data_IF_818381740757
#
_entry.id   IF_818381740757
#
_cell.length_a   1.000
_cell.length_b   1.000
_cell.length_c   1.000
_cell.angle_alpha   90.00
_cell.angle_beta   90.00
_cell.angle_gamma   90.00
#
_symmetry.space_group_name_H-M   'P 1'
#
loop_
_entity.id
_entity.type
_entity.pdbx_description
1 polymer ?
#
# COMPACT_ATOMS: atom_id res chain seq x y z
N UNK A 1 8.68 -2.50 31.16
CA UNK A 1 7.89 -3.27 30.32
C UNK A 1 7.96 -4.74 30.21
N UNK A 2 7.41 -5.55 30.41
CA UNK A 2 8.05 -6.92 30.62
C UNK A 2 7.42 -7.69 29.08
N UNK A 3 8.40 -7.81 28.08
CA UNK A 3 8.20 -8.68 26.74
C UNK A 3 7.72 -10.10 27.43
N UNK A 4 6.57 -10.33 27.43
CA UNK A 4 6.61 -12.09 27.37
C UNK A 4 7.10 -12.78 26.57
N UNK A 5 7.78 -14.10 26.84
CA UNK A 5 8.91 -14.81 25.62
C UNK A 5 7.77 -15.58 24.95
N UNK A 6 7.03 -15.57 24.50
CA UNK A 6 6.04 -16.59 23.65
C UNK A 6 7.41 -17.49 23.30
N UNK A 7 8.06 -18.26 23.64
CA UNK A 7 9.24 -18.80 22.96
C UNK A 7 8.66 -20.72 23.36
N UNK A 8 8.13 -20.89 23.75
CA UNK A 8 8.06 -22.21 24.24
C UNK A 8 7.31 -23.19 23.63
N UNK A 9 6.34 -22.70 22.53
CA UNK A 9 5.75 -23.58 21.99
C UNK A 9 5.49 -24.62 20.63
N UNK A 10 6.81 -24.42 20.12
CA UNK A 10 7.16 -24.50 18.55
C UNK A 10 8.03 -25.86 18.62
N UNK A 11 7.12 -26.88 19.45
CA UNK A 11 7.88 -28.71 19.01
C UNK A 11 7.09 -29.25 18.31
N UNK A 12 6.44 -29.30 17.20
CA UNK A 12 5.95 -30.16 16.20
C UNK A 12 5.89 -28.99 14.76
N UNK A 13 6.56 -28.50 14.49
CA UNK A 13 6.33 -28.39 13.46
C UNK A 13 7.16 -28.69 11.98
N UNK A 14 6.28 -29.60 11.44
CA UNK A 14 7.47 -30.46 10.18
C UNK A 14 8.16 -29.62 9.48
N UNK A 15 9.54 -30.57 8.99
CA UNK A 15 10.24 -29.53 8.18
C UNK A 15 10.18 -28.71 6.85
N UNK A 16 8.74 -28.48 6.71
CA UNK A 16 8.92 -27.22 5.77
C UNK A 16 9.72 -26.23 6.38
N UNK A 17 10.84 -25.65 5.40
CA UNK A 17 10.92 -24.56 5.46
C UNK A 17 9.91 -23.25 5.70
N UNK A 18 10.00 -22.50 6.67
CA UNK A 18 9.09 -20.99 7.12
C UNK A 18 9.71 -20.10 6.66
N UNK A 19 9.39 -19.43 5.45
CA UNK A 19 9.33 -17.87 5.01
C UNK A 19 8.83 -16.91 5.76
N UNK A 20 9.64 -16.11 6.73
CA UNK A 20 9.55 -15.13 7.56
C UNK A 20 9.71 -13.73 7.11
N UNK A 21 8.37 -13.13 7.30
CA UNK A 21 8.26 -11.67 6.47
C UNK A 21 8.12 -10.66 7.75
N UNK A 22 9.13 -9.62 7.64
CA UNK A 22 8.89 -8.70 8.41
C UNK A 22 7.68 -7.70 7.87
N UNK A 23 6.76 -6.81 8.86
CA UNK A 23 5.69 -5.93 7.61
C UNK A 23 5.98 -5.29 8.41
N UNK A 24 6.43 -3.61 8.05
CA UNK A 24 6.15 -2.65 8.40
C UNK A 24 5.43 -1.57 7.83
N UNK A 25 4.43 -1.87 8.44
CA UNK A 25 2.92 -1.13 7.91
C UNK A 25 2.88 0.83 7.90
N UNK A 26 2.23 1.48 7.30
CA UNK A 26 2.23 2.75 7.22
C UNK A 26 0.23 2.69 7.88
N UNK A 27 0.40 2.97 9.18
CA UNK A 27 -0.72 3.27 9.77
C UNK A 27 -0.60 4.31 10.42
N UNK A 28 -2.15 5.07 10.89
CA UNK A 28 -2.50 6.26 11.70
C UNK A 28 -2.51 5.99 12.96
N UNK A 29 -2.10 6.56 14.26
CA UNK A 29 -2.36 6.57 15.20
C UNK A 29 -3.48 7.02 15.36
N UNK A 30 -4.45 5.95 15.91
CA UNK A 30 -6.15 5.88 16.20
C UNK A 30 -6.25 5.49 17.54
N UNK A 31 -7.05 5.52 18.32
CA UNK A 31 -7.52 4.69 19.23
C UNK A 31 -8.36 3.81 18.78
N UNK A 32 -8.94 3.20 17.96
CA UNK A 32 -9.30 1.88 16.88
C UNK A 32 -8.75 2.03 15.76
N UNK A 33 -7.54 1.15 15.71
CA UNK A 33 -6.78 0.89 14.53
C UNK A 33 -7.71 -0.41 13.31
N UNK A 34 -9.05 -0.65 13.85
CA UNK A 34 -9.57 -1.42 13.14
C UNK A 34 -10.13 -0.89 12.07
N UNK A 35 -10.40 0.59 12.54
CA UNK A 35 -10.88 1.51 11.18
C UNK A 35 -9.71 2.01 10.40
N UNK A 36 -8.92 2.18 10.67
CA UNK A 36 -7.86 2.35 9.46
C UNK A 36 -7.93 1.59 8.53
N UNK A 37 -7.95 2.53 7.27
CA UNK A 37 -8.11 1.59 5.81
C UNK A 37 -6.93 0.56 5.56
N UNK A 38 -5.59 0.86 6.05
CA UNK A 38 -4.26 0.43 5.89
C UNK A 38 -4.39 -0.91 6.66
N UNK A 39 -5.05 -0.70 7.66
CA UNK A 39 -4.97 -1.90 8.49
C UNK A 39 -5.88 -2.77 8.10
N UNK A 40 -7.08 -2.65 6.95
CA UNK A 40 -7.84 -3.24 6.55
C UNK A 40 -6.84 -3.81 5.41
N UNK A 41 -6.39 -3.07 4.27
CA UNK A 41 -5.31 -3.87 3.68
C UNK A 41 -4.46 -4.71 3.72
N UNK A 42 -3.75 -4.45 4.88
CA UNK A 42 -2.59 -5.75 5.65
C UNK A 42 -3.61 -6.63 6.03
N UNK A 43 -4.72 -6.72 6.27
CA UNK A 43 -5.77 -8.21 6.60
C UNK A 43 -5.80 -8.83 5.91
N UNK A 44 -6.27 -7.60 4.39
CA UNK A 44 -6.62 -9.01 3.65
C UNK A 44 -4.94 -9.29 2.80
N UNK A 45 -4.24 -8.75 2.60
CA UNK A 45 -3.12 -8.98 2.28
C UNK A 45 -2.55 -10.87 3.10
N UNK A 46 -2.91 -10.50 4.12
CA UNK A 46 -2.20 -11.74 5.30
C UNK A 46 -3.35 -12.96 5.01
N UNK A 47 -4.78 -13.03 4.82
CA UNK A 47 -5.87 -13.29 4.58
C UNK A 47 -5.49 -13.93 3.59
N UNK A 48 -5.50 -13.66 2.57
CA UNK A 48 -5.10 -14.08 1.20
C UNK A 48 -3.76 -14.71 0.81
N UNK A 49 -2.84 -13.96 1.31
CA UNK A 49 -1.58 -14.97 1.58
C UNK A 49 -1.55 -16.21 1.91
N UNK A 50 -2.28 -16.40 3.06
CA UNK A 50 -2.54 -17.51 4.14
C UNK A 50 -3.69 -18.55 3.40
N UNK A 51 -4.46 -18.00 2.60
CA UNK A 51 -5.32 -18.97 1.72
C UNK A 51 -4.67 -19.55 0.49
N UNK A 52 -3.29 -19.12 0.25
CA UNK A 52 -2.75 -19.18 -0.85
C UNK A 52 -1.19 -20.38 -0.45
N UNK A 53 -0.52 -20.06 0.83
CA UNK A 53 0.69 -20.77 1.30
C UNK A 53 0.31 -20.90 2.65
N UNK A 54 0.96 -21.96 3.21
CA UNK A 54 1.07 -22.69 4.12
C UNK A 54 2.55 -22.74 5.07
N UNK A 55 3.19 -21.69 4.09
CA UNK A 55 4.54 -21.66 4.78
C UNK A 55 5.32 -20.32 5.33
N UNK A 56 4.28 -19.17 5.04
CA UNK A 56 4.78 -17.65 5.53
C UNK A 56 4.76 -17.72 7.11
N UNK A 57 5.17 -17.25 7.81
CA UNK A 57 4.72 -16.19 8.86
C UNK A 57 5.31 -14.98 9.48
N UNK A 58 4.24 -14.11 9.82
CA UNK A 58 4.46 -12.73 9.81
C UNK A 58 4.72 -11.83 10.62
N UNK A 59 5.58 -10.97 10.66
CA UNK A 59 5.98 -10.50 12.10
C UNK A 59 5.57 -9.01 11.62
N UNK A 60 4.77 -8.03 12.61
CA UNK A 60 3.69 -7.20 12.15
C UNK A 60 4.59 -6.24 13.17
N UNK A 61 4.82 -5.30 12.87
CA UNK A 61 5.00 -4.02 13.78
C UNK A 61 4.18 -2.97 13.81
N UNK A 62 3.74 -2.96 14.78
CA UNK A 62 2.25 -2.01 15.01
C UNK A 62 2.59 -1.47 16.65
N UNK A 63 1.53 -0.36 16.74
CA UNK A 63 1.08 1.01 17.61
C UNK A 63 0.11 0.20 18.90
N UNK A 64 -0.49 -0.72 18.16
CA UNK A 64 -1.88 -1.06 19.00
C UNK A 64 -2.00 -3.00 18.48
N UNK A 65 -2.62 -3.42 19.67
CA UNK A 65 -2.46 -5.11 18.98
C UNK A 65 -3.88 -4.83 18.01
N UNK A 66 -3.82 -5.89 17.20
CA UNK A 66 -4.83 -6.25 16.56
C UNK A 66 -5.36 -7.74 16.29
N UNK A 67 -6.65 -7.49 16.32
CA UNK A 67 -7.79 -8.87 16.35
C UNK A 67 -7.28 -9.93 14.66
N UNK A 68 -6.32 -10.43 14.64
CA UNK A 68 -6.12 -11.19 13.87
C UNK A 68 -6.20 -12.50 14.52
N UNK A 69 -7.11 -13.94 13.69
CA UNK A 69 -7.05 -15.02 13.73
C UNK A 69 -6.54 -15.87 13.12
N UNK A 70 -5.00 -15.78 13.27
CA UNK A 70 -4.13 -16.57 12.37
C UNK A 70 -2.66 -16.92 13.54
N UNK A 71 -2.57 -18.31 13.26
CA UNK A 71 -1.57 -18.47 14.56
C UNK A 71 0.43 -18.35 13.74
N UNK A 72 0.20 -17.99 12.76
CA UNK A 72 1.25 -17.92 12.20
C UNK A 72 1.60 -16.15 11.93
N UNK A 73 1.00 -15.16 13.00
CA UNK A 73 1.39 -13.89 13.04
C UNK A 73 1.73 -13.34 14.32
N UNK A 74 2.93 -13.11 14.45
CA UNK A 74 3.70 -12.09 15.42
C UNK A 74 3.38 -11.09 15.40
N UNK A 75 3.18 -10.26 16.63
CA UNK A 75 2.90 -8.90 16.38
C UNK A 75 3.90 -8.66 17.80
N UNK A 76 4.60 -6.81 17.42
CA UNK A 76 5.35 -6.52 18.36
C UNK A 76 5.22 -5.25 18.02
N UNK A 77 4.15 -4.89 19.49
CA UNK A 77 3.63 -3.62 19.89
C UNK A 77 4.57 -2.42 20.12
N UNK A 78 4.78 -1.16 19.28
CA UNK A 78 5.85 -0.10 19.45
C UNK A 78 5.32 0.99 20.24
N UNK A 79 5.15 1.63 21.46
CA UNK A 79 4.89 2.55 22.22
C UNK A 79 5.57 4.00 21.69
N UNK A 80 4.38 4.43 20.40
CA UNK A 80 4.49 6.13 19.76
C UNK A 80 4.54 7.04 21.04
N UNK A 81 5.36 7.85 20.91
CA UNK A 81 5.16 9.21 21.52
C UNK A 81 3.45 9.70 21.75
N UNK A 82 3.34 10.02 22.75
CA UNK A 82 1.79 10.30 23.15
C UNK A 82 1.43 11.96 22.39
N UNK A 83 1.89 11.98 20.44
CA UNK A 83 1.25 12.84 19.67
C UNK A 83 0.43 12.41 18.86
N UNK A 84 -1.05 12.89 18.34
CA UNK A 84 -1.74 12.27 17.24
C UNK A 84 -1.15 12.43 15.68
N UNK A 85 0.32 11.36 15.73
CA UNK A 85 0.72 11.12 14.61
C UNK A 85 0.59 9.95 13.95
N UNK A 86 0.79 10.02 12.68
CA UNK A 86 1.30 8.49 11.83
C UNK A 86 2.98 7.75 12.39
N UNK A 87 2.54 6.68 12.09
CA UNK A 87 3.95 5.87 12.16
C UNK A 87 5.04 6.73 10.94
N UNK A 88 4.54 7.41 10.19
CA UNK A 88 5.57 8.13 9.42
C UNK A 88 6.30 8.96 9.87
N UNK A 89 5.80 9.90 10.78
CA UNK A 89 6.07 10.81 11.22
C UNK A 89 7.52 10.53 12.41
N UNK A 90 7.76 9.18 12.74
CA UNK A 90 8.69 8.38 13.88
C UNK A 90 8.88 7.03 13.77
N UNK A 91 10.45 7.24 13.62
CA UNK A 91 11.26 6.06 13.74
C UNK A 91 11.89 5.54 14.64
N UNK A 92 11.70 5.05 15.80
CA UNK A 92 12.43 4.54 17.07
C UNK A 92 13.24 3.49 16.74
N UNK A 93 14.61 4.54 16.16
CA UNK A 93 16.04 3.02 15.99
C UNK A 93 15.94 2.48 17.18
N UNK A 94 16.17 3.10 18.88
CA UNK A 94 16.22 1.79 19.67
C UNK A 94 15.30 0.82 19.66
N UNK A 95 14.14 1.00 19.76
CA UNK A 95 13.14 0.32 19.89
C UNK A 95 13.17 -1.00 18.99
N UNK A 96 13.28 -0.58 17.28
CA UNK A 96 13.26 -1.36 16.51
C UNK A 96 14.78 -2.24 16.25
N UNK A 97 16.12 -1.58 16.70
CA UNK A 97 17.00 -2.29 17.15
C UNK A 97 16.44 -3.43 18.02
N UNK A 98 15.65 -3.19 19.54
CA UNK A 98 15.46 -3.80 20.45
C UNK A 98 14.40 -5.10 19.89
N UNK A 99 14.04 -5.05 18.96
CA UNK A 99 12.95 -6.24 18.39
C UNK A 99 13.65 -7.04 17.51
N UNK A 100 14.15 -6.58 16.91
CA UNK A 100 15.45 -7.10 15.51
C UNK A 100 16.31 -7.88 16.59
N UNK A 101 16.74 -7.40 17.84
CA UNK A 101 17.86 -8.56 18.21
C UNK A 101 17.22 -9.35 19.02
N UNK A 102 15.91 -9.47 19.21
CA UNK A 102 15.42 -10.50 19.67
C UNK A 102 14.87 -11.02 18.79
N UNK A 103 14.47 -10.95 17.77
CA UNK A 103 13.90 -11.73 16.33
C UNK A 103 15.07 -12.34 16.09
N UNK A 104 14.19 -13.81 14.92
CA UNK A 104 15.00 -14.73 14.47
C UNK A 104 15.23 -13.55 12.76
N UNK A 105 16.14 -14.14 12.31
CA UNK A 105 16.59 -14.08 10.91
C UNK A 105 15.48 -13.82 9.47
N UNK A 106 14.45 -12.73 9.56
CA UNK A 106 13.40 -12.47 8.69
C UNK A 106 13.92 -12.67 7.49
N UNK A 107 13.75 -13.33 6.28
CA UNK A 107 14.17 -14.07 5.24
C UNK A 107 13.25 -12.87 3.95
N UNK A 108 12.07 -11.90 4.64
CA UNK A 108 11.94 -11.14 3.64
C UNK A 108 11.49 -9.76 4.56
N UNK A 109 11.27 -8.87 4.03
CA UNK A 109 10.55 -7.34 4.70
C UNK A 109 9.58 -6.47 3.18
N UNK A 110 8.52 -6.82 4.10
CA UNK A 110 7.09 -6.15 3.69
C UNK A 110 7.03 -4.83 4.14
N UNK A 111 7.62 -3.58 3.20
CA UNK A 111 7.34 -2.21 3.88
C UNK A 111 6.43 -1.82 3.31
N UNK A 112 5.64 -0.89 3.72
CA UNK A 112 4.88 0.07 3.52
C UNK A 112 4.91 1.65 3.41
N UNK A 113 5.96 1.81 4.07
CA UNK A 113 6.73 2.91 4.57
C UNK A 113 8.11 3.22 3.76
N UNK A 114 8.86 3.98 2.28
CA UNK A 114 9.68 4.35 1.90
C UNK A 114 10.42 5.02 2.49
N UNK A 115 9.66 6.13 3.33
CA UNK A 115 10.86 7.49 3.93
C UNK A 115 11.46 6.52 5.51
N UNK A 116 11.09 5.47 5.84
CA UNK A 116 11.75 4.65 7.17
C UNK A 116 12.79 3.74 6.85
N UNK A 117 12.15 3.00 5.18
CA UNK A 117 12.76 1.80 4.62
C UNK A 117 14.34 2.16 5.03
N UNK A 118 15.05 2.57 4.65
CA UNK A 118 16.49 3.01 4.54
C UNK A 118 17.01 2.54 6.17
N UNK A 119 16.12 3.06 6.56
CA UNK A 119 16.34 3.41 8.41
C UNK A 119 16.55 2.12 8.83
N UNK A 120 15.22 1.67 8.10
CA UNK A 120 14.85 0.20 9.33
C UNK A 120 16.32 -1.05 8.18
N UNK A 121 16.42 -0.50 7.00
CA UNK A 121 17.62 -1.94 6.31
C UNK A 121 19.22 -1.61 7.61
N UNK A 122 18.96 -0.43 7.83
CA UNK A 122 20.43 -0.29 8.00
C UNK A 122 20.81 -0.41 9.75
N UNK A 123 19.21 -0.16 10.43
CA UNK A 123 19.45 -1.16 11.77
C UNK A 123 19.21 -2.42 11.67
N UNK A 124 18.61 -3.12 10.55
CA UNK A 124 18.54 -4.56 10.61
C UNK A 124 20.02 -5.17 10.34
N UNK A 125 20.77 -4.73 9.25
CA UNK A 125 22.14 -5.24 8.86
C UNK A 125 23.22 -4.92 9.96
N UNK A 126 22.88 -3.34 11.14
CA UNK A 126 23.82 -3.33 12.22
C UNK A 126 23.59 -4.21 13.23
N UNK A 127 22.24 -4.78 13.49
CA UNK A 127 21.89 -5.83 15.07
C UNK A 127 22.26 -7.07 14.17
N UNK A 128 21.66 -7.48 13.03
CA UNK A 128 21.93 -8.75 12.58
C UNK A 128 23.10 -9.15 11.62
N UNK A 129 23.77 -8.42 11.18
CA UNK A 129 24.58 -8.38 10.10
C UNK A 129 24.14 -9.21 8.63
N UNK A 130 22.81 -9.31 8.75
CA UNK A 130 21.75 -9.17 7.58
C UNK A 130 21.18 -8.19 6.90
N UNK A 131 21.11 -8.53 5.82
CA UNK A 131 20.02 -7.55 4.92
C UNK A 131 18.75 -8.08 4.10
N UNK A 132 17.30 -8.09 4.55
CA UNK A 132 16.56 -9.07 3.76
C UNK A 132 16.57 -8.23 2.82
N UNK A 133 15.72 -9.22 1.88
CA UNK A 133 14.94 -8.63 0.67
C UNK A 133 13.87 -7.96 0.72
N UNK A 134 13.83 -6.39 0.15
CA UNK A 134 12.91 -5.41 0.66
C UNK A 134 11.95 -5.31 -0.48
N UNK A 135 10.23 -5.98 -0.01
CA UNK A 135 9.25 -5.16 -1.11
C UNK A 135 8.11 -4.79 -0.42
N UNK A 136 7.53 -3.83 -1.10
CA UNK A 136 6.49 -3.82 -0.56
C UNK A 136 4.99 -3.27 -1.11
N UNK A 137 4.08 -2.60 -0.82
CA UNK A 137 3.05 -1.75 -1.21
C UNK A 137 2.93 0.01 -0.63
N UNK A 138 3.21 1.00 -1.64
CA UNK A 138 2.91 1.86 -1.40
C UNK A 138 1.74 2.79 -1.82
N UNK A 139 0.82 3.38 -0.75
CA UNK A 139 0.12 4.08 -1.31
C UNK A 139 -0.10 5.21 -1.21
N UNK A 140 0.93 6.35 -0.40
CA UNK A 140 1.12 7.40 -0.56
C UNK A 140 2.20 8.05 -0.31
N UNK A 141 2.84 9.06 -1.01
CA UNK A 141 4.23 9.59 -1.12
C UNK A 141 3.34 11.06 -1.00
N UNK A 142 5.10 11.76 -0.61
CA UNK A 142 5.48 13.03 -0.25
C UNK A 142 5.29 13.92 -1.45
N UNK A 143 4.56 13.96 -2.10
CA UNK A 143 4.39 14.95 -3.15
C UNK A 143 3.74 16.42 -3.32
N UNK A 144 4.93 17.03 -4.45
CA UNK A 144 4.11 18.80 -4.16
C UNK A 144 3.36 19.08 -4.20
N UNK A 145 2.55 18.27 -4.95
CA UNK A 145 0.76 18.77 -5.34
C UNK A 145 -0.26 18.15 -3.77
N UNK A 146 0.51 17.48 -3.36
CA UNK A 146 -0.41 16.88 -2.16
C UNK A 146 0.33 17.88 -0.51
N UNK A 147 1.10 17.84 -0.46
CA UNK A 147 1.75 18.36 0.75
C UNK A 147 2.54 19.58 0.50
N UNK A 148 2.15 20.59 1.78
CA UNK A 148 3.26 22.03 1.73
C UNK A 148 4.13 21.43 2.72
N UNK A 149 5.08 19.81 2.90
CA UNK A 149 6.43 19.61 3.76
C UNK A 149 7.37 20.08 2.99
N UNK A 150 8.35 19.89 3.44
CA UNK A 150 10.00 19.87 3.45
C UNK A 150 10.32 19.47 2.34
N UNK A 151 10.87 19.81 1.30
CA UNK A 151 11.29 18.87 -0.22
C UNK A 151 11.98 17.67 0.51
N UNK A 152 12.32 17.36 1.54
CA UNK A 152 13.35 16.58 1.62
C UNK A 152 12.31 15.01 2.65
N UNK A 153 11.02 15.09 2.73
CA UNK A 153 10.44 14.50 3.13
C UNK A 153 10.14 13.06 1.77
N UNK A 154 10.04 14.28 0.38
CA UNK A 154 9.64 13.33 -0.74
C UNK A 154 11.22 12.56 -1.06
N UNK A 155 12.48 13.47 -0.68
CA UNK A 155 13.71 12.83 -0.60
C UNK A 155 13.88 11.11 0.03
N UNK A 156 13.68 11.15 1.13
CA UNK A 156 13.57 10.25 1.82
C UNK A 156 12.63 9.40 1.36
N UNK A 157 11.58 9.23 0.72
CA UNK A 157 10.80 8.35 -0.21
C UNK A 157 11.52 7.71 -1.27
N UNK A 158 12.26 8.54 -2.06
CA UNK A 158 13.06 7.97 -3.14
C UNK A 158 14.29 7.43 -2.36
N UNK A 159 14.71 7.78 -1.94
CA UNK A 159 15.98 6.79 -0.90
C UNK A 159 15.62 5.93 -0.51
N UNK A 160 14.82 5.70 0.24
CA UNK A 160 14.24 4.93 1.19
C UNK A 160 13.59 3.68 -0.11
N UNK A 161 13.18 4.29 -1.22
CA UNK A 161 12.30 3.39 -2.33
C UNK A 161 14.15 2.61 -3.52
N UNK A 162 14.90 3.15 -2.98
CA UNK A 162 16.28 2.11 -3.80
C UNK A 162 16.39 0.92 -2.61
N UNK A 163 16.16 1.46 -1.99
CA UNK A 163 16.05 -0.63 -1.11
C UNK A 163 15.09 -1.55 -1.73
N UNK A 164 14.07 -1.05 -2.05
CA UNK A 164 12.99 -2.23 -2.48
C UNK A 164 13.29 -2.94 -3.90
N UNK A 165 13.50 -4.63 -3.64
CA UNK A 165 13.64 -5.16 -5.18
C UNK A 165 12.22 -4.50 -6.05
N UNK A 166 11.01 -4.37 -5.50
CA UNK A 166 9.50 -4.05 -6.06
C UNK A 166 9.05 -3.61 -4.93
N UNK A 167 8.39 -2.44 -5.23
CA UNK A 167 7.04 -1.60 -4.53
C UNK A 167 5.96 -1.19 -5.60
N UNK A 168 4.58 -1.81 -4.88
CA UNK A 168 3.57 -1.73 -5.81
C UNK A 168 3.19 -0.49 -5.55
N UNK A 169 2.45 0.15 -6.41
CA UNK A 169 1.78 1.31 -6.11
C UNK A 169 0.12 0.77 -6.32
N UNK A 170 -1.03 2.27 -6.29
CA UNK A 170 -2.16 1.49 -6.57
C UNK A 170 -2.62 2.21 -7.92
N UNK A 171 -2.29 2.84 -8.86
CA UNK A 171 -2.41 3.85 -10.26
C UNK A 171 -0.83 4.02 -10.78
N UNK A 172 -0.89 3.55 -12.26
CA UNK A 172 -0.48 3.92 -13.14
C UNK A 172 -0.06 5.27 -12.83
N UNK A 173 -1.10 6.18 -13.08
CA UNK A 173 -0.89 7.80 -12.14
C UNK A 173 -0.01 8.49 -11.28
N UNK A 174 -0.09 7.26 -10.22
CA UNK A 174 0.98 7.65 -8.98
C UNK A 174 2.42 7.28 -9.23
N UNK A 175 2.15 6.33 -10.11
CA UNK A 175 4.12 5.83 -10.50
C UNK A 175 4.39 7.04 -11.39
N UNK A 176 3.66 7.44 -12.51
CA UNK A 176 3.95 8.49 -13.51
C UNK A 176 4.53 10.16 -12.67
N UNK A 177 3.51 10.28 -11.72
CA UNK A 177 4.04 11.54 -10.41
C UNK A 177 4.88 11.11 -9.76
N UNK A 178 5.41 10.15 -9.04
CA UNK A 178 6.41 9.87 -8.38
C UNK A 178 7.87 9.95 -9.54
N UNK A 179 7.68 9.45 -10.40
CA UNK A 179 9.10 9.26 -11.35
C UNK A 179 8.38 11.05 -11.91
N UNK A 180 7.75 11.54 -12.18
CA UNK A 180 8.32 13.43 -12.89
C UNK A 180 8.76 13.58 -11.31
N UNK A 181 8.13 13.89 -9.97
CA UNK A 181 8.58 14.59 -9.60
C UNK A 181 9.99 14.12 -8.94
N UNK A 182 10.42 12.68 -8.85
CA UNK A 182 12.06 12.28 -8.78
C UNK A 182 12.85 12.70 -9.86
N UNK A 183 12.16 13.57 -11.15
CA UNK A 183 13.80 13.67 -12.34
C UNK A 183 13.68 15.03 -12.25
N UNK A 184 12.71 15.76 -11.60
CA UNK A 184 13.34 17.19 -10.78
C UNK A 184 14.31 17.20 -10.19
N UNK A 185 14.81 16.11 -9.43
CA UNK A 185 16.19 16.37 -8.31
C UNK A 185 17.10 15.39 -8.49
N UNK A 186 16.62 14.28 -8.35
CA UNK A 186 17.63 12.86 -9.13
C UNK A 186 17.94 12.81 -10.47
N UNK A 187 19.36 12.16 -11.05
CA UNK A 187 19.64 11.63 -12.38
C UNK A 187 18.89 10.47 -13.28
N UNK A 188 19.17 10.39 -14.30
CA UNK A 188 18.66 9.31 -15.28
C UNK A 188 18.31 8.27 -14.63
N UNK A 189 19.93 7.86 -14.06
CA UNK A 189 20.19 6.11 -13.23
C UNK A 189 18.97 6.13 -12.58
N UNK A 190 18.64 7.03 -11.74
CA UNK A 190 17.96 6.67 -10.71
C UNK A 190 16.50 6.68 -10.76
N UNK A 191 16.65 7.47 -11.96
CA UNK A 191 14.75 7.20 -12.74
C UNK A 191 14.40 5.99 -13.37
N UNK A 192 15.61 5.71 -14.12
CA UNK A 192 15.79 4.45 -14.48
C UNK A 192 15.50 3.13 -13.52
N UNK A 193 15.87 3.20 -12.37
CA UNK A 193 15.60 2.08 -11.46
C UNK A 193 14.57 2.06 -10.53
N UNK A 194 14.20 3.66 -10.44
CA UNK A 194 13.00 3.66 -9.61
C UNK A 194 11.47 3.39 -10.85
N UNK A 195 11.81 2.99 -12.12
CA UNK A 195 10.46 2.45 -12.61
C UNK A 195 10.85 1.52 -13.23
N UNK A 196 11.60 0.48 -12.74
CA UNK A 196 12.65 -0.88 -12.79
C UNK A 196 11.35 -1.87 -11.38
N UNK A 197 11.67 -0.55 -10.08
CA UNK A 197 10.73 -0.91 -8.88
C UNK A 197 9.37 -0.55 -8.97
N UNK A 198 9.03 0.31 -9.61
CA UNK A 198 8.00 0.90 -8.82
C UNK A 198 7.17 -0.10 -9.93
N UNK A 199 5.75 -0.60 -9.73
CA UNK A 199 5.27 -1.62 -10.58
C UNK A 199 3.24 -1.20 -9.76
N UNK A 200 2.91 -1.12 -10.88
CA UNK A 200 1.15 -0.87 -10.88
C UNK A 200 0.56 -2.07 -9.79
N UNK A 201 -0.21 -2.19 -8.99
CA UNK A 201 -1.13 -3.49 -8.75
C UNK A 201 -2.25 -2.91 -8.28
N UNK A 202 -3.43 -2.89 -8.83
CA UNK A 202 -4.32 -2.28 -7.82
C UNK A 202 -4.97 -2.44 -7.11
N UNK A 203 -5.54 -1.75 -6.28
CA UNK A 203 -5.93 -2.29 -4.72
C UNK A 203 -7.07 -3.29 -4.80
N UNK A 204 -7.35 -4.45 -4.35
CA UNK A 204 -8.46 -5.18 -4.29
C UNK A 204 -9.35 -5.09 -3.56
N UNK A 205 -10.39 -5.49 -3.55
CA UNK A 205 -11.98 -5.89 -3.02
C UNK A 205 -11.70 -7.17 -2.62
N UNK A 206 -12.61 -7.68 -1.14
CA UNK A 206 -12.99 -8.78 -0.95
C UNK A 206 -14.30 -9.57 -1.39
N UNK A 207 -14.17 -10.46 -2.44
CA UNK A 207 -14.95 -11.18 -2.96
C UNK A 207 -16.65 -11.53 -2.53
N UNK A 208 -16.35 -11.51 -1.29
CA UNK A 208 -17.58 -11.80 -0.20
C UNK A 208 -18.46 -10.76 0.12
N UNK A 209 -17.72 -8.88 0.05
CA UNK A 209 -18.17 -7.85 0.04
C UNK A 209 -18.83 -7.29 -0.93
N UNK A 210 -18.53 -8.15 -2.56
CA UNK A 210 -19.64 -7.76 -3.64
C UNK A 210 -20.43 -7.84 -3.76
N UNK A 211 -21.85 -6.99 -3.85
CA UNK A 211 -23.18 -7.74 -3.98
C UNK A 211 -23.47 -8.60 -4.64
N UNK A 212 -24.37 -9.68 -4.71
CA UNK A 212 -24.69 -10.83 -5.23
C UNK A 212 -25.52 -10.33 -6.80
N UNK A 213 -26.71 -8.94 -6.87
CA UNK A 213 -26.95 -8.13 -7.53
C UNK A 213 -27.09 -6.66 -7.03
N UNK A 214 -27.52 -5.97 -8.47
CA UNK A 214 -27.81 -4.67 -8.29
C UNK A 214 -29.52 -4.27 -7.55
N UNK A 215 -29.57 -3.43 -6.97
CA UNK A 215 -30.75 -3.18 -7.03
C UNK A 215 -31.48 -2.14 -8.08
N UNK A 216 -32.05 -2.86 -9.00
CA UNK A 216 -32.64 -2.19 -10.32
C UNK A 216 -33.37 -1.09 -9.77
N UNK A 217 -34.05 -0.50 -8.60
CA UNK A 217 -34.80 0.51 -8.45
C UNK A 217 -34.84 1.18 -7.04
N UNK A 218 -33.45 1.62 -6.77
CA UNK A 218 -32.45 2.42 -6.25
C UNK A 218 -33.08 3.44 -5.84
N UNK A 219 -33.33 4.63 -4.19
CA UNK A 219 -34.04 5.86 -4.08
C UNK A 219 -33.18 6.92 -5.16
N UNK A 220 -33.93 8.06 -5.23
CA UNK A 220 -32.98 9.03 -5.73
C UNK A 220 -32.60 9.74 -4.69
N UNK A 221 -30.94 8.77 -4.58
CA UNK A 221 -29.97 9.44 -3.45
C UNK A 221 -28.74 9.48 -4.39
N UNK A 222 -27.85 10.77 -4.59
CA UNK A 222 -26.83 10.76 -5.10
C UNK A 222 -25.88 10.61 -3.46
N UNK A 223 -24.27 9.84 -3.34
CA UNK A 223 -23.88 9.72 -2.25
C UNK A 223 -22.40 10.16 -2.43
N UNK A 224 -22.07 11.00 -1.95
CA UNK A 224 -20.61 11.10 -1.38
C UNK A 224 -20.36 10.18 0.22
N UNK A 225 -19.53 9.43 -0.25
CA UNK A 225 -18.79 8.49 0.77
C UNK A 225 -17.62 8.62 0.75
N UNK A 226 -16.75 9.84 0.38
CA UNK A 226 -15.34 10.47 0.92
C UNK A 226 -15.38 11.38 1.91
N UNK A 227 -13.84 11.55 2.79
CA UNK A 227 -14.34 12.34 3.88
C UNK A 227 -14.50 13.70 2.87
N UNK A 228 -15.37 14.80 3.67
CA UNK A 228 -15.62 16.15 3.30
C UNK A 228 -14.29 17.09 3.66
N UNK A 229 -13.50 17.26 3.18
CA UNK A 229 -12.41 17.84 3.05
C UNK A 229 -11.91 18.31 1.89
N UNK A 230 -10.90 19.73 1.62
CA UNK A 230 -10.49 20.20 1.07
C UNK A 230 -9.40 19.41 -0.22
N UNK A 231 -9.31 18.36 0.13
CA UNK A 231 -8.55 17.40 -0.52
C UNK A 231 -9.07 16.91 -1.04
N UNK A 232 -10.24 16.17 -0.80
CA UNK A 232 -11.72 15.25 -1.73
C UNK A 232 -12.24 16.25 -2.68
N UNK A 233 -11.79 17.56 -2.72
CA UNK A 233 -12.67 18.43 -3.83
C UNK A 233 -14.63 18.70 -3.00
N UNK A 234 -14.46 18.38 -1.72
CA UNK A 234 -15.97 18.42 -1.08
C UNK A 234 -16.97 19.72 -1.44
N UNK A 235 -15.75 20.87 -1.58
CA UNK A 235 -16.61 22.21 -1.51
C UNK A 235 -17.41 22.03 -3.00
N UNK A 236 -16.45 21.87 -4.00
CA UNK A 236 -16.92 21.47 -5.25
C UNK A 236 -18.20 20.53 -5.43
N UNK A 237 -17.82 19.61 -4.98
CA UNK A 237 -19.41 18.42 -4.80
C UNK A 237 -20.70 19.37 -4.32
N UNK A 238 -20.02 19.70 -2.95
CA UNK A 238 -21.20 20.87 -2.87
C UNK A 238 -22.14 21.97 -3.58
N UNK A 239 -21.55 22.44 -4.52
CA UNK A 239 -21.71 23.41 -5.28
C UNK A 239 -22.51 22.82 -6.64
N UNK A 240 -21.71 21.63 -7.14
CA UNK A 240 -22.75 21.05 -8.23
C UNK A 240 -24.11 20.79 -7.63
N UNK A 241 -24.21 20.29 -6.24
CA UNK A 241 -25.61 19.59 -5.55
C UNK A 241 -26.57 20.75 -5.52
N UNK A 242 -25.79 21.84 -4.82
CA UNK A 242 -26.88 23.39 -4.89
C UNK A 242 -27.36 23.77 -6.35
N UNK A 243 -26.91 23.57 -7.03
CA UNK A 243 -27.11 24.18 -8.95
C UNK A 243 -28.15 23.51 -8.48
N UNK A 244 -28.05 21.40 -8.74
CA UNK A 244 -29.05 20.62 -9.19
C UNK A 244 -30.17 21.16 -8.63
N UNK A 245 -30.11 21.08 -6.97
CA UNK A 245 -31.09 21.75 -6.13
C UNK A 245 -32.03 23.05 -6.46
N UNK A 246 -31.49 23.82 -7.58
CA UNK A 246 -32.11 25.29 -8.20
C UNK A 246 -33.19 24.41 -9.34
N UNK A 247 -32.58 23.40 -9.69
CA UNK A 247 -33.38 23.13 -10.77
C UNK A 247 -34.52 22.03 -10.63
N UNK A 248 -34.32 21.20 -9.07
CA UNK A 248 -35.10 19.55 -8.95
C UNK A 248 -35.15 19.82 -7.77
N UNK A 249 -36.17 19.19 -6.90
CA UNK A 249 -36.21 19.05 -5.83
C UNK A 249 -36.33 17.04 -5.00
N UNK A 250 -36.74 16.50 -6.26
CA UNK A 250 -36.96 14.71 -5.98
C UNK A 250 -35.88 14.27 -5.69
N UNK A 251 -34.45 14.65 -4.85
CA UNK A 251 -33.62 13.95 -4.56
C UNK A 251 -33.18 13.95 -3.28
N UNK A 252 -32.53 13.01 -2.68
CA UNK A 252 -31.34 13.46 -1.37
C UNK A 252 -30.21 13.39 -1.65
N UNK A 253 -29.17 13.79 -0.46
CA UNK A 253 -27.83 13.41 -0.57
C UNK A 253 -27.07 13.05 0.48
N UNK A 254 -26.68 11.65 0.33
CA UNK A 254 -26.09 10.84 1.66
C UNK A 254 -24.44 11.07 1.63
N UNK A 255 -24.22 11.64 2.76
CA UNK A 255 -22.43 11.98 2.90
C UNK A 255 -22.24 11.30 4.87
N UNK A 256 -21.81 10.10 4.58
CA UNK A 256 -21.75 9.47 6.04
C UNK A 256 -20.74 9.68 6.88
N UNK A 257 -19.61 10.39 6.41
CA UNK A 257 -18.50 11.05 6.69
C UNK A 257 -18.46 12.83 7.40
N UNK A 258 -19.33 13.26 7.18
CA UNK A 258 -20.06 14.97 7.20
C UNK A 258 -20.44 14.76 8.31
N UNK A 259 -19.94 15.85 9.37
CA UNK A 259 -20.00 16.11 10.58
C UNK A 259 -20.48 17.51 11.06
N UNK A 260 -21.60 17.54 10.10
CA UNK A 260 -22.02 19.26 9.57
C UNK A 260 -22.96 19.46 10.65
N UNK A 261 -23.07 21.10 10.85
CA UNK A 261 -24.27 21.72 11.85
C UNK A 261 -25.17 22.61 11.07
N UNK A 262 -24.47 22.85 9.50
CA UNK A 262 -25.12 23.08 8.53
C UNK A 262 -26.51 22.92 8.06
N UNK A 263 -27.76 23.16 9.08
CA UNK A 263 -28.85 23.54 8.59
C UNK A 263 -29.45 23.87 7.39
N UNK A 264 -28.68 24.52 6.68
CA UNK A 264 -29.01 24.80 5.76
C UNK A 264 -29.44 23.81 4.47
N UNK A 265 -29.34 22.78 4.27
CA UNK A 265 -29.32 21.43 3.95
C UNK A 265 -29.69 20.31 4.35
N UNK A 266 -30.23 20.78 6.09
CA UNK A 266 -30.90 19.42 6.62
C UNK A 266 -32.11 18.54 5.77
N UNK A 267 -33.09 19.82 4.83
CA UNK A 267 -33.79 18.93 4.48
C UNK A 267 -33.89 18.11 3.13
N UNK A 268 -32.29 17.93 2.67
CA UNK A 268 -32.48 16.56 1.54
C UNK A 268 -31.13 16.08 1.84
N UNK A 269 -29.88 16.83 3.09
CA UNK A 269 -28.60 15.65 2.90
C UNK A 269 -28.88 15.11 4.21
N UNK A 270 -28.92 13.78 4.33
CA UNK A 270 -28.22 13.37 5.36
C UNK A 270 -26.87 12.53 6.05
N UNK A 271 -26.44 12.47 7.02
CA UNK A 271 -25.15 12.13 7.72
C UNK A 271 -25.03 10.54 8.45
N UNK A 272 -26.62 10.29 8.43
CA UNK A 272 -26.31 8.83 8.91
C UNK A 272 -25.10 7.87 8.72
N UNK A 273 -24.55 6.77 9.90
CA UNK A 273 -23.87 5.89 9.82
C UNK A 273 -23.99 5.25 10.61
N UNK A 274 -23.44 3.93 10.56
CA UNK A 274 -23.49 2.52 11.05
C UNK A 274 -22.35 1.85 11.17
N UNK A 275 -22.44 0.56 11.30
CA UNK A 275 -21.50 -0.43 10.85
C UNK A 275 -21.10 -1.00 9.65
N UNK A 276 -20.37 -1.63 9.25
CA UNK A 276 -20.22 -1.92 7.85
C UNK A 276 -20.64 -2.87 6.91
N UNK A 277 -22.19 -3.51 7.40
CA UNK A 277 -22.97 -4.06 7.22
C UNK A 277 -24.16 -2.97 6.90
N UNK A 278 -24.56 -2.10 7.55
CA UNK A 278 -25.53 -1.20 7.45
C UNK A 278 -25.14 0.07 6.15
N UNK A 279 -23.59 0.40 6.55
CA UNK A 279 -22.94 1.03 4.98
C UNK A 279 -23.60 0.35 3.94
N UNK A 280 -23.02 -0.84 3.82
CA UNK A 280 -22.77 -1.50 2.55
C UNK A 280 -24.49 -1.78 1.83
N UNK A 281 -25.54 -1.80 2.85
CA UNK A 281 -26.75 -2.01 2.81
C UNK A 281 -27.71 -0.32 1.94
N UNK A 282 -27.07 0.42 2.80
CA UNK A 282 -27.25 2.21 2.69
C UNK A 282 -27.06 2.48 1.12
N UNK A 283 -25.51 1.76 0.94
CA UNK A 283 -25.29 2.14 -0.56
C UNK A 283 -26.09 1.64 -1.44
N UNK A 284 -26.49 0.39 -1.62
CA UNK A 284 -27.36 -0.08 -2.38
C UNK A 284 -28.89 0.73 -2.15
N UNK A 285 -29.00 1.34 -1.70
CA UNK A 285 -30.41 2.72 -1.60
C UNK A 285 -29.96 3.57 -2.49
N UNK A 286 -28.51 4.00 -2.95
CA UNK A 286 -28.37 4.91 -3.79
C UNK A 286 -28.27 4.76 -5.29
N UNK A 287 -28.72 5.58 -5.91
CA UNK A 287 -29.16 5.69 -7.35
C UNK A 287 -27.64 6.21 -8.06
N UNK A 288 -26.98 6.83 -7.60
CA UNK A 288 -25.82 7.12 -8.19
C UNK A 288 -24.56 8.19 -6.98
N UNK A 289 -23.01 7.32 -7.11
CA UNK A 289 -22.27 8.26 -6.36
C UNK A 289 -21.70 9.44 -7.00
N UNK A 290 -20.93 9.83 -6.33
CA UNK A 290 -20.00 11.12 -7.52
C UNK A 290 -18.61 10.90 -6.66
N UNK A 291 -17.46 11.10 -7.81
CA UNK A 291 -16.23 11.26 -7.23
C UNK A 291 -15.52 12.74 -8.23
N UNK A 292 -15.15 13.55 -7.14
CA UNK A 292 -14.62 14.65 -7.69
C UNK A 292 -13.20 14.67 -8.25
N UNK A 293 -13.04 16.00 -8.84
CA UNK A 293 -11.13 16.30 -9.08
C UNK A 293 -10.47 16.03 -7.61
N UNK A 294 -9.78 14.85 -7.12
CA UNK A 294 -9.03 15.00 -5.96
C UNK A 294 -7.67 15.83 -6.36
N UNK A 295 -7.33 16.08 -5.23
CA UNK A 295 -5.97 16.91 -5.30
C UNK A 295 -4.84 15.92 -5.42
N UNK A 296 -4.82 14.35 -4.99
CA UNK A 296 -3.92 13.44 -5.29
C UNK A 296 -4.84 12.08 -5.81
N UNK A 297 -4.71 12.20 -7.12
CA UNK A 297 -5.17 10.92 -7.68
C UNK A 297 -4.78 9.52 -7.60
N UNK A 298 -4.63 8.84 -6.15
CA UNK A 298 -4.57 7.90 -5.95
C UNK A 298 -5.15 6.93 -6.24
N UNK A 299 -5.59 6.02 -5.10
CA UNK A 299 -6.98 5.05 -5.44
C UNK A 299 -8.15 5.41 -4.79
N UNK A 300 -9.39 5.43 -5.02
CA UNK A 300 -10.38 6.06 -4.24
C UNK A 300 -11.26 4.47 -4.00
N UNK A 301 -10.86 4.10 -2.46
CA UNK A 301 -11.74 3.34 -1.77
C UNK A 301 -13.49 3.39 -2.04
N UNK A 302 -13.54 4.72 -1.25
CA UNK A 302 -15.06 5.02 -1.06
C UNK A 302 -15.91 4.53 -2.38
N UNK A 303 -15.33 4.98 -3.47
CA UNK A 303 -15.25 4.47 -4.69
C UNK A 303 -16.28 3.13 -5.30
N UNK A 304 -14.73 2.35 -5.18
CA UNK A 304 -14.65 0.72 -5.28
C UNK A 304 -16.07 0.11 -4.27
N UNK A 305 -16.14 1.40 -2.96
CA UNK A 305 -16.85 0.41 -1.74
C UNK A 305 -18.60 0.93 -2.84
N UNK A 306 -18.79 1.69 -3.25
CA UNK A 306 -20.15 1.96 -4.39
C UNK A 306 -20.09 1.23 -5.36
N UNK A 307 -19.49 0.83 -5.90
CA UNK A 307 -19.34 -0.30 -7.33
C UNK A 307 -19.50 -0.97 -7.26
N UNK A 308 -18.95 -1.90 -5.94
CA UNK A 308 -18.88 -3.39 -5.96
C UNK A 308 -20.49 -3.64 -5.03
N UNK A 309 -20.58 -2.22 -4.64
CA UNK A 309 -22.43 -2.69 -3.95
C UNK A 309 -23.26 -2.42 -5.53
N UNK A 310 -23.18 -2.31 -6.39
CA UNK A 310 -23.75 -1.60 -7.70
C UNK A 310 -24.53 -0.40 -7.41
N UNK A 311 -23.69 0.60 -7.34
CA UNK A 311 -23.75 2.01 -7.55
C UNK A 311 -23.08 2.46 -8.65
N UNK A 312 -23.46 3.26 -9.41
CA UNK A 312 -22.86 3.59 -10.71
C UNK A 312 -22.31 4.85 -10.11
N UNK A 313 -21.23 5.16 -10.57
CA UNK A 313 -20.16 6.81 -10.14
C UNK A 313 -20.13 7.73 -11.42
N UNK A 314 -20.90 8.75 -10.98
CA UNK A 314 -19.84 9.74 -12.32
C UNK A 314 -18.30 10.63 -11.91
N UNK A 315 -17.68 10.10 -12.53
CA UNK A 315 -16.07 10.45 -12.03
C UNK A 315 -15.63 11.87 -12.93
N UNK A 316 -14.48 12.72 -11.89
CA UNK A 316 -14.25 13.98 -12.77
C UNK A 316 -12.66 12.58 -14.11
N UNK A 317 -13.20 13.41 -15.33
CA UNK A 317 -12.18 13.04 -16.40
C UNK A 317 -10.65 12.98 -15.75
N UNK A 318 -10.04 12.18 -15.31
CA UNK A 318 -8.82 12.04 -14.65
C UNK A 318 -8.15 10.45 -14.80
N UNK A 319 -6.97 10.46 -15.36
CA UNK A 319 -6.32 9.29 -15.56
C UNK A 319 -6.29 7.81 -14.20
N UNK A 320 -6.61 8.33 -13.07
CA UNK A 320 -6.84 7.23 -11.63
C UNK A 320 -8.24 6.79 -11.31
N UNK A 321 -8.91 7.72 -12.45
CA UNK A 321 -10.27 7.58 -12.05
C UNK A 321 -10.86 6.00 -13.47
N UNK A 322 -10.00 6.94 -14.62
CA UNK A 322 -9.99 5.75 -15.95
C UNK A 322 -9.45 4.16 -15.55
N UNK A 323 -8.09 4.48 -14.69
CA UNK A 323 -7.69 2.98 -14.27
C UNK A 323 -9.04 2.18 -13.09
N UNK A 324 -9.46 3.48 -12.30
CA UNK A 324 -10.25 2.50 -11.35
C UNK A 324 -11.81 1.84 -12.05
N UNK A 325 -11.77 2.04 -12.83
CA UNK A 325 -13.41 1.99 -13.93
C UNK A 325 -13.35 2.77 -15.08
N UNK A 326 -12.74 2.01 -16.06
CA UNK A 326 -12.82 2.84 -17.55
C UNK A 326 -14.07 3.23 -18.62
N UNK A 327 -14.98 2.01 -17.64
CA UNK A 327 -16.65 1.86 -18.55
C UNK A 327 -17.65 2.89 -18.03
N UNK A 328 -16.60 3.89 -16.74
CA UNK A 328 -17.76 5.09 -15.57
C UNK A 328 -17.76 6.36 -16.93
N UNK A 329 -19.07 6.79 -16.43
CA UNK A 329 -19.36 8.31 -16.94
C UNK A 329 -18.42 9.23 -16.29
N UNK A 330 -18.06 9.98 -16.92
CA UNK A 330 -16.49 11.09 -16.71
C UNK A 330 -17.44 12.33 -17.31
N UNK A 331 -16.67 13.05 -16.45
CA UNK A 331 -16.91 15.14 -16.13
C UNK A 331 -15.70 15.62 -16.48
N UNK A 332 -16.04 16.59 -16.89
CA UNK A 332 -14.86 17.55 -16.76
C UNK A 332 -15.55 19.60 -16.36
N UNK A 333 -16.70 19.35 -16.11
CA UNK A 333 -17.31 20.51 -15.81
C UNK A 333 -18.52 20.41 -14.50
N UNK A 334 -18.48 21.41 -14.08
CA UNK A 334 -19.77 21.22 -13.12
C UNK A 334 -20.97 21.33 -14.02
N UNK A 335 -21.42 21.62 -15.15
CA UNK A 335 -22.75 21.46 -16.01
C UNK A 335 -22.90 19.97 -16.70
N UNK A 336 -21.36 19.40 -16.95
CA UNK A 336 -21.16 18.13 -17.22
C UNK A 336 -22.27 16.99 -16.16
N UNK A 337 -21.50 17.29 -15.28
CA UNK A 337 -21.68 16.57 -13.67
C UNK A 337 -23.19 17.21 -13.59
N UNK A 338 -23.75 17.68 -13.82
CA UNK A 338 -25.65 17.96 -13.55
C UNK A 338 -26.32 17.19 -14.96
N UNK A 339 -25.86 17.29 -15.71
CA UNK A 339 -26.68 16.49 -16.66
C UNK A 339 -26.43 15.21 -16.37
N UNK A 340 -25.45 14.82 -16.03
CA UNK A 340 -25.16 13.07 -15.95
C UNK A 340 -25.94 12.50 -14.39
N UNK A 341 -25.65 13.54 -13.42
CA UNK A 341 -26.66 13.54 -12.63
C UNK A 341 -27.96 13.32 -12.59
N UNK A 342 -28.80 14.25 -13.72
CA UNK A 342 -29.94 14.43 -14.37
C UNK A 342 -30.20 12.92 -14.97
N UNK A 343 -29.09 12.56 -15.62
CA UNK A 343 -29.67 11.08 -16.41
C UNK A 343 -30.23 10.32 -15.54
N UNK A 344 -29.00 9.61 -14.51
CA UNK A 344 -28.59 8.86 -13.76
C UNK A 344 -30.11 8.72 -12.67
N UNK A 345 -30.75 10.20 -12.41
CA UNK A 345 -32.14 10.32 -11.57
C UNK A 345 -33.14 9.85 -12.42
N UNK A 346 -32.81 10.20 -13.03
CA UNK A 346 -34.38 9.62 -14.63
C UNK A 346 -34.20 8.46 -14.94
N UNK A 347 -33.06 7.78 -15.46
CA UNK A 347 -32.81 7.20 -16.98
C UNK A 347 -32.75 5.21 -16.45
N UNK A 348 -33.62 4.87 -15.65
CA UNK A 348 -33.92 3.71 -14.74
C UNK A 348 -32.71 2.74 -15.54
N UNK A 349 -33.00 2.69 -17.02
CA UNK A 349 -32.29 1.43 -17.99
C UNK A 349 -30.94 2.22 -18.05
N UNK A 350 -30.54 2.96 -18.55
CA UNK A 350 -29.64 3.57 -18.23
C UNK A 350 -28.25 3.23 -17.36
N UNK A 351 -28.93 3.73 -16.15
CA UNK A 351 -28.49 3.51 -14.93
C UNK A 351 -27.97 1.99 -14.17
N UNK A 352 -29.19 1.34 -14.64
CA UNK A 352 -28.90 -0.26 -14.10
C UNK A 352 -27.70 -0.78 -15.39
N UNK A 353 -27.68 -0.30 -16.44
CA UNK A 353 -26.42 -0.70 -17.62
C UNK A 353 -25.18 -0.57 -16.81
N UNK A 354 -24.82 1.23 -16.51
CA UNK A 354 -24.24 1.56 -15.71
C UNK A 354 -23.86 0.49 -14.11
N UNK A 355 -24.46 0.76 -13.33
CA UNK A 355 -24.24 -0.44 -12.28
C UNK A 355 -23.97 -1.37 -12.39
N UNK A 356 -24.68 -2.23 -13.71
CA UNK A 356 -24.08 -3.43 -13.81
C UNK A 356 -22.51 -3.64 -14.44
N UNK A 357 -22.41 -2.67 -15.13
CA UNK A 357 -20.67 -3.08 -15.95
C UNK A 357 -19.90 -2.34 -14.96
N UNK A 358 -20.20 -1.41 -13.73
CA UNK A 358 -18.99 -1.12 -12.66
C UNK A 358 -19.42 -2.58 -12.14
N UNK A 359 -19.98 -3.10 -11.65
CA UNK A 359 -19.99 -4.09 -10.41
C UNK A 359 -19.07 -5.70 -11.43
N UNK A 360 -19.31 -5.39 -12.60
CA UNK A 360 -18.82 -6.82 -13.31
C UNK A 360 -17.37 -6.10 -13.77
N UNK A 361 -16.77 -4.98 -13.47
CA UNK A 361 -15.30 -4.48 -13.70
C UNK A 361 -14.58 -5.00 -12.40
N UNK A 362 -15.82 -4.39 -11.10
CA UNK A 362 -14.82 -4.59 -10.10
C UNK A 362 -14.67 -6.10 -9.52
N UNK A 363 -15.85 -6.70 -9.86
CA UNK A 363 -15.26 -8.49 -10.15
C UNK A 363 -14.91 -9.65 -10.52
N UNK A 364 -14.22 -8.63 -11.82
CA UNK A 364 -13.19 -9.45 -13.15
C UNK A 364 -11.68 -8.88 -12.55
N UNK A 365 -11.65 -7.50 -12.11
CA UNK A 365 -10.32 -6.86 -12.51
C UNK A 365 -9.79 -6.51 -10.95
N UNK A 366 -10.29 -6.78 -9.64
CA UNK A 366 -10.18 -5.67 -8.49
C UNK A 366 -10.32 -6.79 -7.55
N UNK A 367 -10.42 -8.32 -7.48
CA UNK A 367 -10.21 -9.11 -6.44
C UNK A 367 -9.03 -9.24 -5.47
N UNK A 368 -9.03 -9.26 -4.56
CA UNK A 368 -7.60 -9.71 -3.58
C UNK A 368 -7.14 -10.85 -3.80
N UNK A 369 -7.72 -11.69 -3.67
CA UNK A 369 -7.46 -13.21 -4.39
C UNK A 369 -6.49 -13.31 -5.43
N UNK A 370 -6.34 -12.61 -6.23
CA UNK A 370 -5.87 -12.85 -7.94
C UNK A 370 -4.48 -11.71 -7.42
N UNK A 371 -4.54 -10.13 -6.81
CA UNK A 371 -3.54 -9.74 -7.02
C UNK A 371 -2.39 -10.47 -5.65
N UNK A 372 -3.09 -11.26 -4.60
CA UNK A 372 -2.42 -12.01 -4.05
C UNK A 372 -1.46 -13.37 -4.61
N UNK A 373 -1.66 -13.70 -5.78
CA UNK A 373 -1.72 -14.62 -6.29
C UNK A 373 -0.42 -14.23 -6.74
N UNK A 374 -0.19 -13.18 -7.75
CA UNK A 374 0.35 -12.43 -8.16
C UNK A 374 1.95 -11.99 -6.86
N UNK A 375 1.59 -12.19 -5.83
CA UNK A 375 2.65 -11.50 -4.83
C UNK A 375 3.01 -12.32 -4.44
N UNK A 376 2.56 -13.63 -4.41
CA UNK A 376 2.81 -14.76 -4.05
C UNK A 376 3.83 -15.41 -4.90
N UNK A 377 3.50 -15.29 -6.40
CA UNK A 377 4.70 -15.87 -7.14
C UNK A 377 6.10 -14.98 -7.51
N UNK A 378 5.34 -13.90 -6.53
CA UNK A 378 6.99 -12.77 -6.65
C UNK A 378 8.00 -13.02 -5.18
N UNK A 379 7.16 -13.49 -4.48
CA UNK A 379 7.84 -14.00 -3.32
C UNK A 379 8.68 -15.00 -3.70
N UNK A 380 8.04 -16.15 -4.43
CA UNK A 380 8.74 -17.51 -4.26
C UNK A 380 10.49 -16.58 -5.53
N UNK A 381 10.23 -15.63 -6.62
CA UNK A 381 10.71 -15.60 -7.36
C UNK A 381 12.12 -14.89 -6.17
N UNK A 382 12.12 -14.06 -5.46
CA UNK A 382 13.11 -13.57 -4.39
C UNK A 382 13.54 -14.58 -3.35
N UNK A 383 13.02 -15.44 -3.15
CA UNK A 383 13.47 -16.61 -2.53
C UNK A 383 14.39 -17.67 -3.58
N UNK A 384 14.14 -17.71 -4.61
CA UNK A 384 15.14 -18.47 -5.62
C UNK A 384 15.82 -17.30 -6.06
N UNK A 385 15.45 -16.33 -6.37
CA UNK A 385 17.02 -15.19 -6.62
C UNK A 385 18.04 -15.14 -5.80
N UNK A 386 17.47 -15.23 -4.31
CA UNK A 386 18.27 -15.61 -3.15
C UNK A 386 19.30 -16.26 -2.77
N UNK A 387 18.40 -17.44 -3.94
CA UNK A 387 19.22 -18.90 -3.23
C UNK A 387 19.97 -19.37 -4.60
N UNK A 388 19.82 -18.86 -5.85
CA UNK A 388 20.65 -19.16 -6.92
C UNK A 388 21.77 -17.83 -6.52
N UNK A 389 21.45 -16.97 -6.16
CA UNK A 389 22.79 -16.02 -6.58
C UNK A 389 23.73 -16.40 -5.25
N UNK A 390 23.58 -16.88 -4.35
CA UNK A 390 24.39 -18.10 -3.16
C UNK A 390 24.94 -19.13 -4.02
N UNK A 391 24.56 -20.13 -4.94
CA UNK A 391 25.07 -20.88 -5.84
C UNK A 391 25.52 -21.06 -6.78
N UNK A 392 25.74 -19.48 -7.43
CA UNK A 392 26.19 -18.82 -8.57
C UNK A 392 27.70 -18.80 -8.66
N UNK A 393 28.41 -19.33 -9.84
CA UNK A 393 29.50 -19.39 -9.92
C UNK A 393 30.51 -18.23 -9.65
N UNK A 394 29.87 -16.85 -10.10
CA UNK A 394 30.11 -15.89 -9.36
C UNK A 394 30.43 -15.43 -8.21
N UNK A 395 29.36 -15.84 -7.21
CA UNK A 395 29.42 -15.52 -5.75
C UNK A 395 30.20 -16.58 -5.40
N UNK A 396 30.27 -17.64 -5.90
CA UNK A 396 31.86 -18.81 -5.36
C UNK A 396 33.12 -17.93 -5.36
N UNK A 397 33.13 -17.18 -6.43
CA UNK A 397 34.49 -16.54 -7.14
C UNK A 397 35.00 -15.52 -5.86
N UNK A 398 33.84 -14.62 -5.47
CA UNK A 398 33.92 -13.79 -4.32
C UNK A 398 33.78 -14.26 -3.30
N UNK A 399 33.35 -14.92 -2.92
CA UNK A 399 33.69 -15.18 -1.29
C UNK A 399 35.05 -16.41 -1.38
N UNK A 400 35.70 -16.93 -2.23
CA UNK A 400 37.19 -17.45 -2.46
C UNK A 400 38.25 -16.13 -2.70
N UNK A 401 37.93 -14.92 -3.21
CA UNK A 401 38.37 -13.63 -2.78
C UNK A 401 38.36 -13.35 -1.93
N UNK A 402 37.42 -13.09 -0.51
CA UNK A 402 37.31 -12.42 0.66
C UNK A 402 37.95 -13.29 1.27
N UNK A 403 37.90 -14.89 1.03
CA UNK A 403 38.78 -15.58 1.97
C UNK A 403 40.33 -15.71 1.84
N UNK A 404 41.17 -15.04 0.25
CA UNK A 404 42.17 -15.13 0.09
C UNK A 404 42.72 -13.95 0.71
N UNK A 405 41.92 -12.90 -0.05
CA UNK A 405 42.13 -11.32 0.28
C UNK A 405 42.01 -11.10 2.03
N UNK A 406 41.15 -11.53 2.72
CA UNK A 406 40.93 -11.63 3.98
C UNK A 406 40.02 -10.28 4.20
N UNK A 407 39.88 -9.31 3.52
CA UNK A 407 39.52 -8.23 3.47
C UNK A 407 39.23 -7.48 1.93
N UNK A 408 37.55 -7.70 1.48
CA UNK A 408 37.60 -6.84 0.19
C UNK A 408 36.39 -6.00 0.47
N UNK A 409 36.94 -4.65 -0.45
CA UNK A 409 35.44 -3.56 -0.74
C UNK A 409 34.75 -3.86 -1.64
N UNK A 410 33.35 -3.48 -1.48
CA UNK A 410 31.92 -3.76 -2.64
C UNK A 410 33.14 -3.40 -4.13
N UNK A 411 33.93 -2.19 -4.22
CA UNK A 411 34.42 -1.69 -5.19
C UNK A 411 35.86 -2.38 -5.83
N UNK A 412 36.47 -2.94 -5.43
CA UNK A 412 37.18 -4.18 -5.72
C UNK A 412 37.01 -5.27 -6.19
N UNK A 413 35.87 -5.74 -5.37
CA UNK A 413 34.84 -7.10 -6.07
C UNK A 413 34.38 -6.44 -7.50
N UNK A 414 33.80 -5.04 -7.74
CA UNK A 414 32.85 -4.87 -8.77
C UNK A 414 34.14 -4.32 -9.82
N UNK A 415 35.48 -3.61 -9.11
CA UNK A 415 36.50 -3.86 -10.36
C UNK A 415 37.03 -5.37 -10.72
N UNK A 416 37.25 -6.29 -10.12
CA UNK A 416 37.65 -7.87 -10.52
C UNK A 416 36.87 -8.36 -11.40
N UNK A 417 35.00 -7.79 -11.24
CA UNK A 417 34.27 -8.50 -12.01
C UNK A 417 34.24 -7.53 -13.70
N UNK A 418 34.81 -6.85 -13.19
CA UNK A 418 34.36 -6.11 -14.89
C UNK A 418 33.39 -5.29 -14.81
N UNK A 419 32.60 -5.35 -13.67
CA UNK A 419 31.32 -4.75 -13.19
C UNK A 419 31.40 -3.47 -13.54
N UNK A 420 30.00 -2.56 -14.50
CA UNK A 420 30.15 -1.38 -14.26
C UNK A 420 28.94 -1.01 -13.49
N UNK A 421 28.53 0.38 -13.45
CA UNK A 421 27.45 1.23 -12.37
C UNK A 421 25.95 0.42 -12.40
N UNK A 422 25.55 -0.06 -13.92
CA UNK A 422 24.20 -0.66 -13.64
C UNK A 422 23.86 -2.30 -13.16
N UNK A 423 25.13 -2.50 -12.53
CA UNK A 423 24.98 -4.59 -11.86
C UNK A 423 24.02 -3.97 -10.81
N UNK A 424 23.21 -5.08 -10.42
CA UNK A 424 22.38 -5.15 -9.06
C UNK A 424 23.27 -5.65 -7.94
N UNK A 425 23.93 -4.59 -7.14
CA UNK A 425 24.81 -5.57 -6.55
C UNK A 425 24.16 -6.15 -5.38
N UNK A 426 23.34 -5.11 -4.83
CA UNK A 426 21.85 -5.76 -3.37
C UNK A 426 22.00 -7.55 -3.60
N UNK A 427 21.08 -8.48 -4.58
CA UNK A 427 21.88 -9.70 -4.24
C UNK A 427 23.01 -10.26 -4.06
N UNK A 428 23.77 -10.22 -4.66
CA UNK A 428 25.41 -10.65 -4.04
C UNK A 428 25.57 -9.70 -2.73
N UNK A 429 24.97 -8.99 -2.20
CA UNK A 429 25.36 -9.02 -0.76
C UNK A 429 24.72 -9.52 -0.03
N UNK A 430 23.47 -9.48 -0.13
CA UNK A 430 22.62 -10.25 0.91
C UNK A 430 22.82 -11.83 0.63
N UNK A 431 23.56 -12.91 -0.58
CA UNK A 431 24.39 -13.64 -0.41
C UNK A 431 25.56 -13.79 0.35
N UNK A 432 26.16 -12.77 0.69
CA UNK A 432 27.69 -12.67 1.35
C UNK A 432 27.37 -12.46 2.65
N UNK A 433 26.03 -11.48 3.21
CA UNK A 433 25.52 -11.79 4.50
C UNK A 433 25.25 -13.17 4.83
N UNK A 434 24.60 -13.68 4.42
CA UNK A 434 24.08 -14.95 4.69
C UNK A 434 25.49 -16.17 4.77
N UNK A 435 26.60 -16.05 4.27
CA UNK A 435 27.69 -16.62 4.12
C UNK A 435 28.03 -16.28 5.98
N UNK A 436 28.62 -17.77 6.81
CA UNK A 436 28.55 -18.03 7.77
C UNK A 436 29.94 -17.70 8.18
N UNK A 437 31.45 -17.29 6.91
CA UNK A 437 32.43 -16.90 7.81
C UNK A 437 32.66 -15.48 7.00
N UNK A 438 31.80 -14.61 6.81
CA UNK A 438 31.99 -13.31 6.16
C UNK A 438 31.00 -12.39 6.72
N UNK A 439 31.27 -11.00 7.08
CA UNK A 439 30.63 -9.58 7.79
C UNK A 439 31.17 -8.57 7.25
N UNK A 440 30.75 -7.67 6.97
CA UNK A 440 30.83 -6.36 6.34
C UNK A 440 31.07 -5.42 7.92
N UNK A 441 31.77 -4.66 7.51
CA UNK A 441 32.79 -3.18 8.63
C UNK A 441 32.10 -2.21 8.66
N UNK A 442 30.55 -2.10 8.22
CA UNK A 442 30.02 -1.10 8.29
C UNK A 442 30.35 0.38 7.98
N UNK A 443 31.15 0.67 7.20
CA UNK A 443 31.90 1.96 6.57
C UNK A 443 30.86 2.61 5.23
N UNK A 444 30.98 3.58 4.78
CA UNK A 444 30.28 4.13 4.03
C UNK A 444 30.60 3.54 2.38
N UNK A 445 31.86 3.01 2.47
CA UNK A 445 32.20 2.06 1.65
C UNK A 445 32.05 0.32 2.36
N UNK A 446 31.49 -0.69 2.59
CA UNK A 446 31.55 -1.55 2.98
C UNK A 446 32.54 -2.26 2.47
N UNK A 447 33.55 -2.84 3.51
CA UNK A 447 34.50 -4.17 3.58
C UNK A 447 33.83 -5.31 3.84
N UNK A 448 34.13 -6.49 2.80
CA UNK A 448 33.62 -7.72 3.17
C UNK A 448 35.00 -8.36 3.81
N UNK A 449 34.72 -9.01 5.04
CA UNK A 449 36.10 -9.54 6.30
C UNK A 449 35.44 -11.34 5.88
N UNK A 450 36.69 -11.34 6.20
CA UNK A 450 36.39 -13.07 6.31
C UNK A 450 37.01 -13.45 7.97
N UNK A 451 35.64 -13.89 8.37
CA UNK A 451 36.35 -14.92 9.75
C UNK A 451 37.48 -16.00 9.55
N UNK A 452 38.36 -16.36 10.22
CA UNK A 452 38.98 -17.56 10.63
C UNK A 452 38.56 -18.28 11.32
#
# INVERSE_FOLDING_TARGET
MTLTPFLENNKNYNTKKVVRILVYPNITFQENLERDSFVQVIKNQIKELNAIRDDLWFYLILTKKLKLEYDNVTQYIIDLPTYPQTMRSHFDVPLIQKIIKHSLDFDLVMSHLPEHTFDLVNVMHNVTHHVPTVFGYCHWFDLKEVVTWPKDSFIKNIIGLLEYERCYLNTQHQKDMVLKQASLTFNDDIIVKLNEILQVQHLGVDKKDIADDINENPEKIIVFNHRPDTYKNFNGFLKVIDTLREERQDFKVWIPLWETKDRTRESFVYTDKGDKQWYYNELKRCCVGFSPKQKYGGWSVATTDGMMNGVPYIMFDDTYYKELCPTADFFESDEIAINLLNLFLDDTEYRNEQATSAKDWISKKLIYKDKMIEMSSYIDELLVQTKAMGESDTFKKIVEWIREEKVLSKSQIMTQLGWGRGIKWSPYRRALMKHPNIFDTFQENPMYCWKD
#
